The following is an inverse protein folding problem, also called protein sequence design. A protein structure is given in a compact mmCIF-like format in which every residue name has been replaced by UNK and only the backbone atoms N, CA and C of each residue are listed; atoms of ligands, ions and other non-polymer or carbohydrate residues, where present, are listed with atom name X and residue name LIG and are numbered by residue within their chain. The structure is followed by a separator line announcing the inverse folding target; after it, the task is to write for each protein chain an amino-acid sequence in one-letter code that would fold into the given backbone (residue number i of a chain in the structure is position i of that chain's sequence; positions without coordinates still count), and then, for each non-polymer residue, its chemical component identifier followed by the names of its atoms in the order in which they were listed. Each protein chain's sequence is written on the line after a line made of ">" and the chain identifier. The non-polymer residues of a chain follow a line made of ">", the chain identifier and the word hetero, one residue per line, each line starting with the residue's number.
data_IF_922798203230
#
_entry.id   IF_922798203230
#
_cell.length_a   1.000
_cell.length_b   1.000
_cell.length_c   1.000
_cell.angle_alpha   90.00
_cell.angle_beta   90.00
_cell.angle_gamma   90.00
#
_symmetry.space_group_name_H-M   'P 1'
#
loop_
_entity.id
_entity.type
_entity.pdbx_description
1 polymer ?
#
# COMPACT_ATOMS: atom_id res chain seq x y z
N UNK A 1 15.92 -41.02 30.86
CA UNK A 1 15.95 -40.32 29.91
C UNK A 1 14.75 -39.16 29.16
N UNK A 2 14.29 -37.81 29.38
CA UNK A 2 13.38 -37.70 28.60
C UNK A 2 13.33 -36.78 27.61
N UNK A 3 12.78 -37.41 26.49
CA UNK A 3 13.33 -36.84 25.08
C UNK A 3 12.27 -35.62 24.79
N UNK A 4 12.90 -34.22 25.37
CA UNK A 4 11.77 -32.99 24.69
C UNK A 4 12.04 -32.83 22.92
N UNK A 5 10.52 -33.18 22.45
CA UNK A 5 10.29 -32.93 21.54
C UNK A 5 10.17 -31.37 21.11
N UNK A 6 11.07 -30.71 21.08
CA UNK A 6 10.76 -29.25 20.84
C UNK A 6 10.03 -29.12 19.30
N UNK A 7 9.28 -28.41 19.58
CA UNK A 7 8.12 -27.91 18.06
C UNK A 7 8.54 -26.49 17.93
N UNK A 8 8.79 -26.48 16.73
CA UNK A 8 8.97 -25.81 16.16
C UNK A 8 7.33 -24.55 16.25
N UNK A 9 8.33 -23.18 16.74
CA UNK A 9 7.16 -21.92 16.84
C UNK A 9 7.74 -20.92 15.53
N UNK A 10 6.67 -21.47 14.86
CA UNK A 10 6.44 -20.29 14.03
C UNK A 10 6.72 -18.95 14.16
N UNK A 11 7.91 -17.68 13.93
CA UNK A 11 7.85 -16.46 14.16
C UNK A 11 6.95 -15.96 12.84
N UNK A 12 6.28 -15.08 13.82
CA UNK A 12 5.28 -14.62 13.16
C UNK A 12 5.49 -13.42 11.97
N UNK A 13 6.70 -12.39 12.46
CA UNK A 13 7.56 -11.53 11.61
C UNK A 13 7.94 -12.28 10.24
N UNK A 14 8.65 -13.17 9.87
CA UNK A 14 9.48 -13.46 8.40
C UNK A 14 8.53 -13.48 7.59
N UNK A 15 7.30 -13.46 7.65
CA UNK A 15 6.40 -13.02 6.23
C UNK A 15 6.47 -11.44 5.81
N UNK A 16 6.65 -10.70 6.63
CA UNK A 16 6.32 -9.61 6.13
C UNK A 16 7.59 -8.65 5.23
N UNK A 17 8.34 -9.38 6.02
CA UNK A 17 9.99 -8.66 5.25
C UNK A 17 10.36 -9.27 4.18
N UNK A 18 9.81 -10.46 3.90
CA UNK A 18 10.29 -11.02 2.47
C UNK A 18 8.99 -10.70 1.42
N UNK A 19 7.53 -10.17 2.60
CA UNK A 19 6.92 -9.73 0.74
C UNK A 19 7.78 -7.75 0.59
N UNK A 20 8.11 -6.92 1.39
CA UNK A 20 8.48 -6.38 1.42
C UNK A 20 10.26 -5.99 -0.07
N UNK A 21 10.71 -7.52 0.62
CA UNK A 21 12.04 -8.14 -0.15
C UNK A 21 11.81 -8.17 -1.51
N UNK A 22 10.36 -8.46 -1.62
CA UNK A 22 9.70 -8.62 -3.33
C UNK A 22 8.70 -7.39 -4.07
N UNK A 23 8.84 -6.65 -3.37
CA UNK A 23 7.93 -5.49 -4.10
C UNK A 23 9.06 -4.55 -4.68
N UNK A 24 10.05 -4.78 -5.42
CA UNK A 24 10.93 -4.50 -6.68
C UNK A 24 9.60 -4.54 -7.40
N UNK A 25 10.21 -3.72 -8.47
CA UNK A 25 9.11 -3.18 -9.32
C UNK A 25 8.98 -4.20 -9.81
N UNK A 26 7.73 -5.30 -9.87
CA UNK A 26 6.99 -6.08 -10.68
C UNK A 26 5.81 -5.40 -11.27
N UNK A 27 5.68 -5.38 -12.52
CA UNK A 27 4.67 -4.83 -13.36
C UNK A 27 4.04 -5.80 -13.47
N UNK A 28 3.17 -7.09 -11.98
CA UNK A 28 2.67 -8.21 -11.91
C UNK A 28 1.39 -7.61 -11.39
N UNK A 29 0.37 -7.81 -12.09
CA UNK A 29 -1.11 -7.45 -11.51
C UNK A 29 -1.76 -7.49 -9.91
N UNK A 30 -1.85 -6.37 -9.30
CA UNK A 30 -2.49 -6.32 -8.46
C UNK A 30 -3.67 -7.41 -8.23
N UNK A 31 -4.41 -7.95 -7.96
CA UNK A 31 -5.24 -8.93 -7.54
C UNK A 31 -7.09 -8.14 -8.12
N UNK A 32 -7.24 -8.25 -8.99
CA UNK A 32 -8.46 -7.89 -9.52
C UNK A 32 -8.66 -6.84 -9.25
N UNK A 33 -8.16 -5.38 -9.98
CA UNK A 33 -8.24 -3.94 -9.18
C UNK A 33 -9.88 -4.01 -9.27
N UNK A 34 -9.83 -3.54 -7.59
CA UNK A 34 -11.45 -2.70 -7.91
C UNK A 34 -11.52 -1.73 -8.92
N UNK A 35 -12.52 -1.68 -9.89
CA UNK A 35 -13.06 -0.89 -10.77
C UNK A 35 -13.49 0.14 -10.37
N UNK A 36 -13.04 1.00 -10.10
CA UNK A 36 -13.92 2.48 -9.97
C UNK A 36 -14.44 2.62 -10.75
N UNK A 37 -15.38 2.93 -10.15
CA UNK A 37 -16.96 2.65 -11.15
C UNK A 37 -16.81 4.11 -11.76
N UNK A 38 -18.01 3.87 -13.06
CA UNK A 38 -18.66 5.62 -13.79
C UNK A 38 -19.08 5.85 -12.37
N UNK A 39 -19.45 5.48 -11.31
CA UNK A 39 -20.14 5.51 -10.04
C UNK A 39 -19.38 7.18 -9.33
N UNK A 40 -18.20 6.94 -9.42
CA UNK A 40 -17.03 8.01 -8.77
C UNK A 40 -16.55 9.50 -9.25
N UNK A 41 -16.86 9.16 -10.60
CA UNK A 41 -16.74 9.92 -11.57
C UNK A 41 -18.14 10.91 -11.59
N UNK A 42 -19.29 10.47 -11.79
CA UNK A 42 -20.54 10.59 -11.97
C UNK A 42 -20.86 11.95 -11.31
N UNK A 43 -20.52 12.26 -9.96
CA UNK A 43 -20.19 13.35 -9.58
C UNK A 43 -19.32 14.52 -9.95
N UNK A 44 -18.74 14.31 -11.32
CA UNK A 44 -18.33 15.69 -12.41
C UNK A 44 -19.45 16.07 -13.10
N UNK A 45 -19.59 14.64 -14.00
CA UNK A 45 -19.79 14.50 -15.27
C UNK A 45 -20.77 13.22 -15.75
N UNK A 46 -21.59 13.59 -16.00
CA UNK A 46 -23.04 11.96 -15.95
C UNK A 46 -22.57 11.27 -17.73
N UNK A 47 -22.11 12.14 -18.86
CA UNK A 47 -21.37 11.33 -19.51
C UNK A 47 -20.28 11.17 -20.34
N UNK A 48 -19.27 11.43 -19.20
CA UNK A 48 -17.50 11.09 -19.53
C UNK A 48 -17.50 9.69 -20.17
N UNK A 49 -17.23 9.75 -21.23
CA UNK A 49 -15.66 8.55 -21.52
C UNK A 49 -14.56 8.62 -21.29
N UNK A 50 -14.03 7.78 -20.68
CA UNK A 50 -12.37 7.76 -21.08
C UNK A 50 -12.16 6.61 -21.69
N UNK A 51 -10.80 7.28 -22.16
CA UNK A 51 -10.00 6.66 -23.06
C UNK A 51 -8.90 5.46 -22.02
N UNK A 52 -8.77 4.32 -22.55
CA UNK A 52 -8.32 3.37 -21.91
C UNK A 52 -6.90 3.32 -21.91
N UNK A 53 -6.18 4.21 -22.10
CA UNK A 53 -4.65 5.00 -21.95
C UNK A 53 -4.98 5.94 -20.77
N UNK A 54 -6.06 6.67 -20.41
CA UNK A 54 -6.82 7.78 -19.43
C UNK A 54 -6.68 7.35 -18.39
N UNK A 55 -7.39 6.03 -18.03
CA UNK A 55 -7.78 4.79 -17.43
C UNK A 55 -6.33 4.54 -16.73
N UNK A 56 -5.35 3.91 -17.03
CA UNK A 56 -4.11 3.30 -17.08
C UNK A 56 -3.00 4.46 -16.72
N UNK A 57 -3.21 5.72 -17.01
CA UNK A 57 -2.51 6.95 -16.42
C UNK A 57 -2.70 6.77 -15.23
N UNK A 58 -4.09 7.36 -15.06
CA UNK A 58 -4.66 7.71 -13.40
C UNK A 58 -3.86 6.61 -12.82
N UNK A 59 -3.97 5.17 -13.14
CA UNK A 59 -3.57 4.32 -11.60
C UNK A 59 -2.61 4.40 -11.62
N UNK A 60 -1.67 4.10 -12.86
CA UNK A 60 -0.13 3.99 -12.53
C UNK A 60 0.42 5.60 -11.53
N UNK A 61 -0.11 6.45 -11.39
CA UNK A 61 0.16 8.17 -11.60
C UNK A 61 -0.33 8.06 -9.82
N UNK A 62 -1.72 7.07 -9.32
CA UNK A 62 -2.20 6.96 -8.27
C UNK A 62 -1.39 5.71 -7.57
N UNK A 63 -0.83 4.55 -8.27
CA UNK A 63 0.19 3.97 -7.54
C UNK A 63 1.32 4.22 -7.33
N UNK A 64 1.99 5.15 -8.34
CA UNK A 64 3.17 5.86 -7.47
C UNK A 64 2.88 7.01 -6.26
N UNK A 65 1.93 7.86 -6.10
CA UNK A 65 1.61 8.39 -5.38
C UNK A 65 1.44 7.75 -3.42
N UNK A 66 0.37 6.35 -4.27
CA UNK A 66 0.55 5.80 -2.89
C UNK A 66 1.98 5.44 -2.61
N UNK A 67 2.68 4.56 -3.16
CA UNK A 67 3.97 3.76 -2.86
C UNK A 67 4.91 4.82 -2.23
N UNK A 68 5.07 6.42 -2.67
CA UNK A 68 5.71 7.31 -1.68
C UNK A 68 4.85 7.71 -1.00
N UNK A 69 4.18 7.68 -0.37
CA UNK A 69 2.75 8.02 0.74
C UNK A 69 3.28 7.34 1.91
N UNK A 70 3.35 5.80 1.54
CA UNK A 70 3.43 4.84 2.57
C UNK A 70 5.15 4.79 2.98
N UNK A 71 6.08 4.83 2.44
CA UNK A 71 7.15 5.51 2.82
C UNK A 71 7.75 6.63 3.76
N UNK A 72 6.96 7.54 3.49
CA UNK A 72 7.07 8.74 4.36
C UNK A 72 6.48 8.39 5.70
N UNK A 73 5.19 7.49 5.92
CA UNK A 73 4.30 7.09 6.75
C UNK A 73 5.16 6.09 7.65
N UNK A 74 5.93 5.16 6.93
CA UNK A 74 6.59 4.08 7.56
C UNK A 74 8.01 4.72 8.27
N UNK A 75 8.37 6.20 7.96
CA UNK A 75 9.57 6.32 8.29
C UNK A 75 8.89 7.09 9.94
N UNK A 76 7.83 7.85 9.38
CA UNK A 76 7.07 8.57 11.18
C UNK A 76 6.25 6.66 11.82
N UNK A 77 6.19 6.32 11.33
CA UNK A 77 6.01 5.16 12.45
C UNK A 77 7.39 4.69 12.79
N UNK A 78 8.55 4.74 12.27
CA UNK A 78 9.95 4.28 12.64
C UNK A 78 10.14 5.47 14.10
N UNK A 79 10.04 6.49 13.52
CA UNK A 79 9.97 7.85 14.40
C UNK A 79 9.39 7.54 15.49
N UNK A 80 8.03 7.08 15.69
CA UNK A 80 7.89 6.89 17.24
C UNK A 80 8.00 5.66 17.82
N UNK A 81 9.26 4.74 17.51
CA UNK A 81 9.69 3.99 17.25
C UNK A 81 8.57 2.28 17.66
N UNK A 82 7.47 2.47 16.35
CA UNK A 82 6.78 1.63 16.05
C UNK A 82 7.05 0.88 14.59
N UNK A 83 6.90 -0.49 14.13
CA UNK A 83 7.11 -1.11 13.15
C UNK A 83 5.61 -1.51 12.58
N UNK A 84 4.54 -1.08 12.71
CA UNK A 84 3.15 -1.06 11.92
C UNK A 84 2.88 0.40 11.98
N UNK A 85 2.46 0.80 10.45
CA UNK A 85 1.58 1.95 10.07
C UNK A 85 0.31 2.16 10.71
N UNK A 86 0.08 3.66 11.31
CA UNK A 86 -1.09 3.69 11.91
C UNK A 86 -1.84 4.84 10.95
N UNK A 87 -2.98 5.04 11.01
CA UNK A 87 -3.80 6.43 10.51
C UNK A 87 -2.90 7.57 10.78
N UNK A 88 -2.89 7.76 12.24
CA UNK A 88 -1.95 8.95 12.64
C UNK A 88 -0.70 9.04 11.82
N UNK A 89 0.13 8.09 11.72
CA UNK A 89 1.06 8.25 10.66
C UNK A 89 0.91 8.88 9.50
N UNK A 90 -0.06 8.77 8.59
CA UNK A 90 -0.35 8.87 7.37
C UNK A 90 -0.94 10.53 7.38
N UNK A 91 -1.65 10.80 8.30
CA UNK A 91 -1.63 12.32 9.05
C UNK A 91 -0.75 13.09 8.81
N UNK A 92 0.36 12.46 9.84
CA UNK A 92 1.56 13.32 9.65
C UNK A 92 2.42 13.60 8.90
N UNK A 93 2.50 12.67 7.94
CA UNK A 93 2.96 12.34 6.55
C UNK A 93 2.40 13.66 5.44
N UNK A 94 0.88 13.33 5.43
CA UNK A 94 0.27 14.70 4.84
C UNK A 94 -0.02 15.72 4.84
N UNK A 95 0.32 16.31 6.48
CA UNK A 95 0.09 17.21 7.13
C UNK A 95 1.72 17.90 6.83
N UNK A 96 3.17 17.11 7.11
CA UNK A 96 4.40 17.66 6.23
C UNK A 96 4.74 17.80 4.95
N UNK A 97 3.82 17.19 4.31
CA UNK A 97 3.93 17.36 2.76
C UNK A 97 2.86 18.54 1.99
N UNK A 98 2.21 18.67 2.93
CA UNK A 98 1.22 20.41 3.22
C UNK A 98 -0.52 19.48 1.63
N UNK A 99 -0.33 18.78 2.38
CA UNK A 99 -1.60 17.90 1.24
C UNK A 99 -3.20 18.48 2.51
#
# INVERSE_FOLDING_TARGET
>A
MARTKQTARKSTGGKATKAARKSAPATGGVKKPHRYRRGDLSDFKTDLRFQSSAVMALQEASEAYLVSLFEDTNLCAIHAKRVTIMPKDIQLARHIRGE
#
